data_IF_828324419408
#
_entry.id   IF_828324419408
#
_cell.length_a   1.000
_cell.length_b   1.000
_cell.length_c   1.000
_cell.angle_alpha   90.00
_cell.angle_beta   90.00
_cell.angle_gamma   90.00
#
_symmetry.space_group_name_H-M   'P 1'
#
loop_
_entity.id
_entity.type
_entity.pdbx_description
1 polymer ?
#
# COMPACT_ATOMS: atom_id res chain seq x y z
N UNK A 1 -11.70 -6.77 20.10
CA UNK A 1 -11.49 -7.75 18.77
C UNK A 1 -11.68 -6.90 17.47
N UNK A 2 -11.04 -7.27 16.09
CA UNK A 2 -11.53 -7.05 14.90
C UNK A 2 -11.29 -8.32 14.04
N UNK A 3 -12.11 -8.91 13.51
CA UNK A 3 -12.02 -9.96 12.74
C UNK A 3 -12.21 -9.64 11.30
N UNK A 4 -11.43 -10.11 10.48
CA UNK A 4 -11.97 -9.75 9.07
C UNK A 4 -11.43 -10.82 7.90
N UNK A 5 -12.58 -10.46 6.77
CA UNK A 5 -12.01 -11.84 5.67
C UNK A 5 -10.84 -11.68 5.13
N UNK A 6 -10.04 -12.55 4.83
CA UNK A 6 -9.38 -13.04 4.45
C UNK A 6 -9.07 -12.17 3.00
N UNK A 7 -8.14 -11.56 2.44
CA UNK A 7 -8.38 -11.32 0.77
C UNK A 7 -6.71 -11.65 0.46
N UNK A 8 -7.11 -12.26 -0.82
CA UNK A 8 -5.97 -12.90 -1.70
C UNK A 8 -5.55 -12.13 -2.85
N UNK A 9 -4.69 -11.84 -2.72
CA UNK A 9 -3.99 -10.69 -3.89
C UNK A 9 -2.48 -9.83 -4.20
N UNK A 10 -2.73 -8.81 -4.69
CA UNK A 10 -1.07 -8.23 -4.33
C UNK A 10 -1.45 -7.10 -3.58
N UNK A 11 -0.32 -6.90 -2.88
CA UNK A 11 -0.41 -5.84 -1.78
C UNK A 11 0.16 -4.30 -1.97
N UNK A 12 -0.50 -3.02 -1.65
CA UNK A 12 0.11 -1.75 -2.39
C UNK A 12 0.14 -0.74 -0.98
N UNK A 13 1.18 -0.05 -0.86
CA UNK A 13 1.28 0.99 0.03
C UNK A 13 1.47 2.59 -1.16
N UNK A 14 0.93 3.67 -0.88
CA UNK A 14 0.93 4.89 -1.42
C UNK A 14 0.92 5.95 0.23
N UNK A 15 1.92 6.64 -0.43
CA UNK A 15 2.11 7.50 0.62
C UNK A 15 1.64 8.90 0.13
N UNK A 16 0.78 9.71 1.09
CA UNK A 16 0.67 11.41 1.09
C UNK A 16 1.34 11.71 2.06
N UNK A 17 1.39 13.31 0.78
CA UNK A 17 2.49 14.28 1.81
C UNK A 17 1.48 15.38 1.41
N UNK A 18 0.90 16.42 2.46
CA UNK A 18 -0.24 17.45 1.89
C UNK A 18 -0.80 16.66 1.34
N UNK A 19 -1.33 17.67 0.29
CA UNK A 19 -1.86 17.19 -0.88
C UNK A 19 -0.82 16.44 -2.05
N UNK A 20 0.24 16.00 -1.98
CA UNK A 20 1.08 15.80 -3.06
C UNK A 20 0.46 13.76 -2.84
N UNK A 21 0.13 12.69 -3.27
CA UNK A 21 0.15 11.27 -3.77
C UNK A 21 1.36 11.02 -4.41
N UNK A 22 1.71 10.22 -3.58
CA UNK A 22 3.28 9.41 -3.99
C UNK A 22 2.76 8.46 -5.15
N UNK A 23 3.79 7.63 -5.81
CA UNK A 23 3.98 6.71 -6.76
C UNK A 23 3.34 5.36 -5.89
N UNK A 24 2.50 4.46 -6.04
CA UNK A 24 2.09 3.33 -5.39
C UNK A 24 3.33 2.16 -5.60
N UNK A 25 3.58 1.85 -4.36
CA UNK A 25 4.39 0.82 -3.98
C UNK A 25 4.02 -0.66 -3.69
N UNK A 26 4.20 -1.56 -4.80
CA UNK A 26 3.41 -2.41 -4.60
C UNK A 26 4.81 -3.38 -3.80
N UNK A 27 4.12 -4.33 -2.74
CA UNK A 27 4.85 -5.16 -1.73
C UNK A 27 5.14 -6.56 -1.84
N UNK A 28 5.93 -7.12 -2.02
CA UNK A 28 6.13 -8.91 -2.29
C UNK A 28 7.05 -9.30 -1.23
N UNK A 29 6.45 -10.47 -0.20
CA UNK A 29 7.05 -11.43 0.88
C UNK A 29 6.95 -12.70 0.27
N UNK A 30 7.65 -13.68 0.21
CA UNK A 30 7.41 -15.29 0.60
C UNK A 30 7.09 -15.66 1.37
N UNK A 31 6.47 -14.63 2.88
CA UNK A 31 5.72 -15.01 3.79
C UNK A 31 4.03 -14.82 3.30
N UNK A 32 3.19 -15.28 4.02
CA UNK A 32 1.78 -15.41 2.93
C UNK A 32 0.83 -14.02 3.60
N UNK A 33 1.96 -13.00 4.56
CA UNK A 33 1.36 -11.82 4.58
C UNK A 33 2.69 -11.06 4.99
N UNK A 34 2.51 -9.19 4.64
CA UNK A 34 2.78 -8.41 5.45
C UNK A 34 3.54 -7.94 6.90
N UNK A 35 3.62 -9.11 7.34
CA UNK A 35 4.07 -8.89 8.90
C UNK A 35 5.25 -8.20 9.82
N UNK A 36 5.26 -8.26 10.93
CA UNK A 36 6.29 -7.66 11.57
C UNK A 36 7.78 -8.35 11.33
N UNK A 37 7.85 -9.45 10.88
CA UNK A 37 9.21 -10.12 10.84
C UNK A 37 9.39 -9.65 9.45
N UNK A 38 8.47 -9.57 8.14
CA UNK A 38 8.21 -9.10 6.61
C UNK A 38 8.77 -7.97 6.97
N UNK A 39 8.33 -6.90 7.73
CA UNK A 39 8.90 -5.85 7.47
C UNK A 39 10.01 -5.11 7.91
N UNK A 40 10.63 -6.00 9.46
CA UNK A 40 11.45 -5.34 10.35
C UNK A 40 12.68 -6.22 10.08
N UNK A 41 12.54 -7.44 10.14
CA UNK A 41 13.62 -8.85 9.81
C UNK A 41 14.19 -9.24 9.20
N UNK A 42 12.86 -9.84 7.93
CA UNK A 42 13.19 -9.79 6.34
C UNK A 42 14.08 -9.03 5.74
N UNK A 43 15.13 -9.94 4.81
CA UNK A 43 15.60 -9.29 3.88
C UNK A 43 15.54 -9.57 2.63
N UNK A 44 14.05 -10.36 2.82
CA UNK A 44 13.56 -10.76 1.59
C UNK A 44 12.17 -10.62 0.76
N UNK A 45 11.76 -9.13 1.71
CA UNK A 45 10.76 -8.42 1.18
C UNK A 45 11.23 -7.78 -0.36
N UNK A 46 10.61 -7.53 -1.19
CA UNK A 46 10.39 -6.78 -2.40
C UNK A 46 10.24 -5.93 -2.45
N UNK A 47 10.23 -4.51 -2.77
CA UNK A 47 9.44 -3.27 -2.88
C UNK A 47 9.23 -2.99 -4.17
N UNK A 48 8.29 -3.09 -5.14
CA UNK A 48 8.19 -2.66 -6.52
C UNK A 48 8.08 -0.91 -6.53
N UNK A 49 8.62 0.16 -6.44
CA UNK A 49 8.31 1.57 -6.89
C UNK A 49 8.73 2.12 -8.03
N UNK A 50 8.02 2.61 -8.95
CA UNK A 50 6.46 2.60 -9.33
C UNK A 50 6.00 0.95 -9.21
N UNK A 51 5.26 0.76 -8.77
CA UNK A 51 4.25 -0.56 -8.84
C UNK A 51 4.10 -1.21 -10.34
N UNK A 52 4.46 -2.24 -10.70
CA UNK A 52 3.61 -2.66 -12.40
C UNK A 52 2.36 -2.50 -12.68
N UNK A 53 1.54 -1.41 -12.78
CA UNK A 53 0.57 -1.24 -13.21
C UNK A 53 -0.14 -0.30 -14.18
N UNK A 54 -1.20 -0.70 -14.40
CA UNK A 54 -1.90 0.26 -15.82
C UNK A 54 -1.59 1.44 -15.49
N UNK A 55 -1.71 2.90 -16.25
CA UNK A 55 -2.31 4.15 -15.65
C UNK A 55 -3.54 4.84 -15.31
N UNK A 56 -4.30 3.37 -15.52
CA UNK A 56 -5.70 3.76 -14.71
C UNK A 56 -5.79 3.22 -13.32
N UNK A 57 -5.30 1.79 -13.61
CA UNK A 57 -5.06 1.62 -11.71
C UNK A 57 -4.29 2.20 -10.81
N UNK A 58 -3.30 2.97 -11.68
CA UNK A 58 -2.36 3.34 -10.64
C UNK A 58 -3.14 4.85 -10.13
N UNK A 59 -3.77 5.98 -10.80
CA UNK A 59 -4.58 6.80 -10.71
C UNK A 59 -5.69 6.36 -9.92
N UNK A 60 -6.48 5.23 -10.06
CA UNK A 60 -7.90 4.69 -9.28
C UNK A 60 -7.29 4.31 -8.40
N UNK A 61 -6.11 3.79 -7.76
CA UNK A 61 -5.10 3.86 -6.24
C UNK A 61 -5.03 5.22 -5.72
N UNK A 62 -4.43 5.81 -6.43
CA UNK A 62 -4.02 7.02 -5.91
C UNK A 62 -5.20 7.98 -5.48
N UNK A 63 -6.08 7.61 -6.20
CA UNK A 63 -7.51 8.86 -6.13
C UNK A 63 -7.95 8.12 -4.68
N UNK A 64 -8.02 7.03 -4.55
CA UNK A 64 -8.65 6.24 -3.23
C UNK A 64 -8.02 6.47 -1.75
N UNK A 65 -7.09 6.64 -2.06
CA UNK A 65 -5.61 7.01 -1.22
C UNK A 65 -5.65 8.58 -0.29
N UNK A 66 -5.94 9.20 -0.91
CA UNK A 66 -6.34 10.38 -0.92
C UNK A 66 -7.77 10.74 -0.49
N UNK A 67 -8.44 10.21 -0.99
CA UNK A 67 -9.70 9.87 -0.54
C UNK A 67 -9.99 9.41 0.99
N UNK A 68 -9.32 8.19 0.88
CA UNK A 68 -9.32 7.77 2.61
C UNK A 68 -8.60 8.31 4.06
N UNK A 69 -7.20 9.08 3.21
CA UNK A 69 -6.63 9.81 4.11
C UNK A 69 -7.85 10.87 4.88
N UNK A 70 -7.99 11.91 3.68
CA UNK A 70 -9.41 12.79 3.66
C UNK A 70 -10.47 12.68 4.61
N UNK A 71 -10.89 11.33 4.15
CA UNK A 71 -12.11 11.18 5.25
C UNK A 71 -11.71 10.49 6.98
N UNK A 72 -11.12 9.85 6.88
CA UNK A 72 -10.05 9.63 8.22
C UNK A 72 -9.93 11.20 8.93
N UNK A 73 -9.92 12.61 8.36
CA UNK A 73 -9.54 13.25 8.86
C UNK A 73 -7.79 13.83 9.06
N UNK A 74 -7.00 13.14 8.47
CA UNK A 74 -5.75 12.77 8.56
C UNK A 74 -5.11 14.12 8.20
N UNK A 75 -3.78 14.46 8.45
CA UNK A 75 -2.95 15.49 8.06
C UNK A 75 -1.69 15.49 7.98
N UNK A 76 -0.96 16.21 7.46
CA UNK A 76 0.57 16.16 7.34
C UNK A 76 1.64 16.63 5.95
#
# INVERSE_FOLDING_TARGET
>A
VLVEQWISGREFTITVLGDDVQPVIEMTTPNGFYDYQAKYQSTTTQYHCPADLSAQDTQLLQDMALQAFDLVGASG
#
